data_IF_539913754573
#
_entry.id   IF_539913754573
#
_cell.length_a   1.000
_cell.length_b   1.000
_cell.length_c   1.000
_cell.angle_alpha   90.00
_cell.angle_beta   90.00
_cell.angle_gamma   90.00
#
_symmetry.space_group_name_H-M   'P 1'
#
loop_
_entity.id
_entity.type
_entity.pdbx_description
1 polymer ?
#
# COMPACT_ATOMS: atom_id res chain seq x y z
N UNK A 1 16.71 20.76 9.66
CA UNK A 1 15.82 19.84 10.37
C UNK A 1 15.11 19.11 9.19
N UNK A 2 15.40 17.83 9.59
CA UNK A 2 14.90 16.99 8.28
C UNK A 2 13.96 16.21 8.97
N UNK A 3 12.92 15.48 8.23
CA UNK A 3 11.69 14.94 8.72
C UNK A 3 11.28 13.51 8.36
N UNK A 4 10.99 12.76 9.31
CA UNK A 4 11.51 11.40 8.76
C UNK A 4 10.18 10.39 9.13
N UNK A 5 9.45 10.03 8.26
CA UNK A 5 8.38 8.87 8.53
C UNK A 5 8.86 7.69 8.44
N UNK A 6 9.12 6.84 9.62
CA UNK A 6 9.00 5.27 9.30
C UNK A 6 7.62 4.46 9.76
N UNK A 7 7.27 4.02 8.33
CA UNK A 7 6.21 3.17 8.94
C UNK A 7 6.61 1.65 8.61
N UNK A 8 5.88 1.20 9.68
CA UNK A 8 5.68 -0.44 9.81
C UNK A 8 4.47 -0.85 9.23
N UNK A 9 3.83 -1.27 7.83
CA UNK A 9 2.59 -1.30 7.50
C UNK A 9 1.67 -2.56 8.57
N UNK A 10 0.86 -2.63 9.09
CA UNK A 10 0.24 -3.66 9.88
C UNK A 10 0.92 -4.41 11.18
N UNK A 11 2.04 -3.35 11.70
CA UNK A 11 3.17 -3.92 12.56
C UNK A 11 2.54 -4.38 14.10
N UNK A 12 1.26 -3.66 14.33
CA UNK A 12 0.37 -3.92 15.61
C UNK A 12 -0.43 -4.76 15.52
N UNK A 13 -0.64 -5.66 16.60
CA UNK A 13 -1.29 -6.80 16.63
C UNK A 13 -1.82 -6.86 18.04
N UNK A 14 -2.54 -7.97 18.52
CA UNK A 14 -3.03 -8.61 19.56
C UNK A 14 -2.00 -9.14 20.43
N UNK A 15 -2.13 -9.46 21.96
CA UNK A 15 -1.47 -10.15 22.93
C UNK A 15 -1.94 -11.82 22.16
N UNK A 16 -0.29 -12.57 21.65
CA UNK A 16 -0.65 -14.12 21.09
C UNK A 16 -0.06 -15.14 22.17
N UNK A 17 -0.53 -16.08 22.55
CA UNK A 17 -0.43 -17.11 23.22
C UNK A 17 1.05 -17.65 23.13
N UNK A 18 1.46 -17.82 21.49
CA UNK A 18 2.57 -18.09 20.90
C UNK A 18 3.55 -17.44 21.39
N UNK A 19 3.58 -16.08 22.22
CA UNK A 19 4.96 -15.42 22.40
C UNK A 19 4.60 -15.25 23.96
N UNK A 20 3.81 -15.84 24.78
CA UNK A 20 3.35 -15.88 26.20
C UNK A 20 2.38 -14.77 26.69
N UNK A 21 1.81 -14.42 25.68
CA UNK A 21 0.77 -13.11 25.92
C UNK A 21 1.21 -11.85 25.08
N UNK A 22 2.39 -11.82 25.20
CA UNK A 22 2.90 -10.74 24.14
C UNK A 22 2.47 -10.19 22.95
N UNK A 23 2.17 -8.89 22.64
CA UNK A 23 2.33 -8.90 21.25
C UNK A 23 3.21 -8.94 20.57
N UNK A 24 3.26 -9.19 19.26
CA UNK A 24 4.77 -9.10 18.32
C UNK A 24 5.56 -7.87 18.10
N UNK A 25 5.18 -7.16 18.13
CA UNK A 25 5.52 -5.57 18.86
C UNK A 25 6.27 -5.42 20.20
N UNK A 26 5.94 -6.04 21.60
CA UNK A 26 6.33 -6.32 22.80
C UNK A 26 6.92 -7.33 22.84
N UNK A 27 7.17 -8.45 22.34
CA UNK A 27 8.10 -9.35 22.05
C UNK A 27 9.53 -9.40 21.36
N UNK A 28 9.69 -8.30 19.96
CA UNK A 28 10.62 -8.54 19.20
C UNK A 28 11.57 -7.30 20.09
N UNK A 29 12.96 -7.33 19.79
CA UNK A 29 14.16 -6.89 20.12
C UNK A 29 14.37 -5.23 19.63
N UNK A 30 13.79 -4.17 19.92
CA UNK A 30 13.86 -3.04 19.05
C UNK A 30 14.14 -2.24 19.90
N UNK A 31 15.67 -1.80 20.29
CA UNK A 31 16.62 -0.98 21.20
C UNK A 31 16.19 0.15 20.78
N UNK A 32 16.71 0.52 18.81
CA UNK A 32 16.95 2.02 18.28
C UNK A 32 15.01 2.32 18.50
N UNK A 33 13.80 1.86 18.35
CA UNK A 33 12.38 2.45 18.38
C UNK A 33 12.27 2.97 20.14
N UNK A 34 12.62 1.30 20.82
CA UNK A 34 12.70 1.67 22.23
C UNK A 34 13.82 3.48 22.68
N UNK A 35 14.82 3.03 22.36
CA UNK A 35 15.77 4.90 22.52
C UNK A 35 14.77 5.58 21.82
N UNK A 36 14.14 5.46 20.78
CA UNK A 36 13.43 7.22 20.58
C UNK A 36 12.11 7.32 21.52
N UNK A 37 11.35 6.06 21.24
CA UNK A 37 10.53 6.42 22.79
C UNK A 37 11.00 6.32 24.11
N UNK A 38 12.34 6.14 24.27
CA UNK A 38 12.50 6.96 25.91
C UNK A 38 13.31 8.46 25.88
N UNK A 39 13.06 9.24 24.49
CA UNK A 39 13.55 10.60 24.12
C UNK A 39 12.51 11.55 22.88
N UNK A 40 11.27 11.04 23.16
CA UNK A 40 9.94 11.38 22.57
C UNK A 40 8.82 11.33 23.44
N UNK A 41 7.98 11.12 22.15
CA UNK A 41 7.03 11.06 22.92
C UNK A 41 5.90 9.99 22.67
N UNK A 42 5.12 9.07 23.14
CA UNK A 42 4.73 8.03 22.60
C UNK A 42 2.77 8.29 23.08
N UNK A 43 2.07 7.62 22.23
CA UNK A 43 0.78 7.28 22.61
C UNK A 43 0.18 6.93 21.44
N UNK A 44 -1.32 6.80 21.19
CA UNK A 44 -2.16 6.09 20.25
C UNK A 44 -2.41 6.99 19.26
N UNK A 45 -2.58 6.01 18.33
CA UNK A 45 -3.27 7.48 16.81
C UNK A 45 -4.51 6.49 16.02
N UNK A 46 -5.63 6.52 15.87
CA UNK A 46 -6.37 6.54 14.75
C UNK A 46 -6.42 6.99 13.35
N UNK A 47 -5.83 5.85 12.72
CA UNK A 47 -5.30 6.32 11.60
C UNK A 47 -6.80 5.89 10.50
N UNK A 48 -7.09 4.97 10.07
CA UNK A 48 -8.41 4.08 9.83
C UNK A 48 -9.34 5.38 10.54
N UNK A 49 -10.35 6.49 9.60
CA UNK A 49 -11.38 6.98 10.37
C UNK A 49 -12.53 5.97 10.73
N UNK A 50 -13.46 6.40 11.69
CA UNK A 50 -14.42 5.42 11.67
C UNK A 50 -15.42 5.20 10.53
N UNK A 51 -16.19 4.26 10.34
CA UNK A 51 -17.10 4.18 8.46
C UNK A 51 -16.62 3.63 7.63
N UNK A 52 -14.74 3.68 7.82
CA UNK A 52 -13.93 3.58 6.38
C UNK A 52 -13.42 2.49 6.40
N UNK A 53 -13.12 1.48 5.03
CA UNK A 53 -12.60 0.35 5.68
C UNK A 53 -10.81 0.39 5.67
N UNK A 54 -10.75 -0.34 6.64
CA UNK A 54 -9.23 -0.48 7.49
C UNK A 54 -8.09 -0.61 6.23
N UNK A 55 -7.77 -0.35 4.87
CA UNK A 55 -7.29 -0.66 3.74
C UNK A 55 -6.07 0.52 3.75
N UNK A 56 -4.67 0.11 3.98
CA UNK A 56 -3.20 0.81 3.50
C UNK A 56 -3.19 2.12 2.83
N UNK A 57 -4.37 2.20 2.13
CA UNK A 57 -4.85 3.57 0.99
C UNK A 57 -5.14 4.82 1.95
N UNK A 58 -6.51 4.15 3.03
CA UNK A 58 -6.75 4.91 4.13
C UNK A 58 -5.99 5.58 5.10
N UNK A 59 -5.65 4.28 5.55
CA UNK A 59 -4.40 4.49 6.58
C UNK A 59 -2.91 5.91 6.16
N UNK A 60 -2.43 5.46 5.62
CA UNK A 60 -1.53 5.92 4.91
C UNK A 60 -1.59 7.47 4.51
N UNK A 61 -2.71 7.98 3.58
CA UNK A 61 -3.21 9.09 3.29
C UNK A 61 -3.08 9.66 4.93
N UNK A 62 -3.82 9.54 5.80
CA UNK A 62 -3.57 9.73 7.56
C UNK A 62 -2.72 9.82 7.78
N UNK A 63 -1.68 9.10 7.18
CA UNK A 63 0.05 9.55 7.85
C UNK A 63 0.63 10.66 7.09
N UNK A 64 -0.19 10.79 5.86
CA UNK A 64 0.94 11.59 5.29
C UNK A 64 -0.09 13.05 5.35
N UNK A 65 -0.77 12.96 6.53
CA UNK A 65 -1.63 14.36 6.56
C UNK A 65 -2.66 14.81 5.69
N UNK A 66 -3.12 13.73 5.09
CA UNK A 66 -4.33 14.00 4.55
C UNK A 66 -6.14 13.29 5.45
N UNK A 67 -6.56 14.36 5.09
CA UNK A 67 -7.88 13.53 5.59
C UNK A 67 -8.66 12.63 4.57
N UNK A 68 -8.84 11.22 4.87
CA UNK A 68 -9.11 10.40 4.08
C UNK A 68 -10.45 10.43 3.24
N UNK A 69 -11.50 10.81 4.60
CA UNK A 69 -12.79 11.38 4.09
C UNK A 69 -13.07 12.31 2.97
N UNK A 70 -12.01 13.22 2.85
CA UNK A 70 -11.92 14.34 1.83
C UNK A 70 -11.20 13.95 0.59
N UNK A 71 -9.89 13.08 0.66
CA UNK A 71 -9.33 12.95 -0.20
C UNK A 71 -9.40 11.43 -1.17
N UNK A 72 -9.61 10.51 -0.20
CA UNK A 72 -9.71 8.85 -0.93
C UNK A 72 -11.44 9.20 -1.71
N UNK A 73 -11.23 8.60 -3.06
CA UNK A 73 -11.90 8.62 -4.04
C UNK A 73 -12.02 7.16 -4.56
N UNK A 74 -11.19 6.46 -4.14
CA UNK A 74 -11.11 4.72 -4.68
C UNK A 74 -9.13 4.09 -4.59
N UNK A 75 -8.98 3.08 -4.66
CA UNK A 75 -8.17 2.54 -4.84
C UNK A 75 -7.48 2.75 -6.07
N UNK A 76 -8.16 2.41 -7.30
CA UNK A 76 -8.00 2.29 -8.29
C UNK A 76 -6.83 3.56 -9.00
N UNK A 77 -7.73 4.64 -8.86
CA UNK A 77 -6.87 5.99 -8.87
C UNK A 77 -5.33 5.97 -8.52
N UNK A 78 -5.35 5.67 -6.99
CA UNK A 78 -4.47 5.90 -6.30
C UNK A 78 -3.27 4.98 -7.50
N UNK A 79 -3.53 3.52 -7.87
CA UNK A 79 -2.60 2.66 -8.33
C UNK A 79 -2.21 3.53 -10.24
N UNK A 80 -3.30 3.96 -10.49
CA UNK A 80 -3.25 4.40 -11.73
C UNK A 80 -2.28 6.08 -12.06
N UNK A 81 -2.08 6.80 -10.74
CA UNK A 81 -1.22 7.59 -10.74
C UNK A 81 0.32 7.16 -10.85
N UNK A 82 0.51 5.83 -9.70
CA UNK A 82 1.84 5.31 -10.49
C UNK A 82 2.51 4.68 -11.43
N UNK A 83 1.20 4.41 -12.06
CA UNK A 83 1.58 4.32 -13.68
C UNK A 83 1.79 5.09 -14.51
N UNK A 84 1.50 6.62 -13.77
CA UNK A 84 2.13 7.79 -14.77
C UNK A 84 0.83 7.93 -15.59
N UNK A 85 -0.73 7.39 -15.32
CA UNK A 85 -1.80 7.72 -15.81
C UNK A 85 -2.35 9.27 -16.08
N UNK A 86 -3.01 9.66 -16.82
CA UNK A 86 -3.43 11.45 -16.49
C UNK A 86 -4.88 11.06 -16.59
N UNK A 87 -5.63 11.76 -15.53
CA UNK A 87 -7.28 11.75 -15.11
C UNK A 87 -7.95 13.09 -15.38
N UNK A 88 -8.95 13.71 -15.96
CA UNK A 88 -9.43 14.64 -15.29
C UNK A 88 -10.34 14.15 -14.44
N UNK A 89 -10.48 15.14 -13.83
CA UNK A 89 -11.79 14.91 -12.71
C UNK A 89 -13.29 14.11 -13.10
N UNK A 90 -13.78 13.96 -13.82
CA UNK A 90 -14.64 13.02 -14.22
C UNK A 90 -14.76 11.56 -15.40
N UNK A 91 -13.05 11.38 -14.95
CA UNK A 91 -12.92 10.68 -15.44
C UNK A 91 -13.22 9.69 -14.19
N UNK A 92 -13.57 8.02 -14.73
CA UNK A 92 -13.74 7.13 -14.04
C UNK A 92 -12.73 6.10 -14.16
N UNK A 93 -11.67 5.65 -13.03
CA UNK A 93 -10.64 4.57 -13.32
C UNK A 93 -10.95 3.55 -12.69
N UNK A 94 -10.81 2.54 -13.14
CA UNK A 94 -11.23 1.05 -12.53
C UNK A 94 -9.67 0.19 -12.57
N UNK A 95 -9.19 -0.05 -11.64
CA UNK A 95 -8.43 -1.49 -11.67
C UNK A 95 -8.95 -3.38 -12.71
N UNK A 96 -8.41 -3.21 -13.37
CA UNK A 96 -8.50 -4.31 -14.55
C UNK A 96 -7.68 -5.35 -14.20
N UNK A 97 -7.92 -6.45 -13.91
CA UNK A 97 -7.07 -7.52 -14.08
C UNK A 97 -6.99 -8.48 -14.66
N UNK A 98 -6.57 -9.03 -15.24
CA UNK A 98 -6.50 -10.34 -16.38
C UNK A 98 -6.92 -11.50 -15.35
N UNK A 99 -7.36 -12.11 -15.43
CA UNK A 99 -7.97 -13.34 -14.70
C UNK A 99 -8.01 -14.59 -15.47
N UNK A 100 -8.05 -15.82 -14.19
CA UNK A 100 -8.30 -17.21 -15.35
C UNK A 100 -9.78 -17.47 -15.05
N UNK A 101 -10.66 -17.80 -16.05
CA UNK A 101 -12.00 -18.78 -16.38
C UNK A 101 -11.74 -19.82 -16.86
N UNK A 102 -12.67 -20.28 -16.21
CA UNK A 102 -13.15 -21.72 -16.82
C UNK A 102 -13.94 -21.95 -18.21
N UNK A 103 -13.97 -22.73 -18.83
CA UNK A 103 -14.47 -22.55 -20.32
C UNK A 103 -16.03 -23.07 -20.60
N UNK A 104 -17.05 -23.34 -19.23
CA UNK A 104 -18.17 -23.49 -19.44
C UNK A 104 -19.15 -22.66 -20.56
N UNK A 105 -19.93 -22.92 -21.24
CA UNK A 105 -20.42 -22.10 -21.89
C UNK A 105 -22.03 -21.72 -21.07
N UNK A 106 -22.99 -20.69 -21.15
CA UNK A 106 -22.64 -19.11 -21.71
C UNK A 106 -21.28 -18.50 -20.63
N UNK A 107 -21.13 -17.41 -20.91
CA UNK A 107 -19.70 -16.75 -19.99
C UNK A 107 -20.03 -16.89 -18.85
N UNK A 108 -21.12 -16.32 -18.37
CA UNK A 108 -22.01 -16.48 -17.48
C UNK A 108 -21.78 -17.28 -15.99
N UNK A 109 -21.77 -18.80 -16.74
CA UNK A 109 -21.30 -20.19 -16.06
C UNK A 109 -19.98 -20.06 -16.01
N UNK A 110 -19.66 -19.69 -16.35
CA UNK A 110 -17.66 -19.69 -16.00
C UNK A 110 -17.70 -19.83 -14.80
N UNK A 111 -16.61 -20.43 -14.12
CA UNK A 111 -16.01 -19.89 -12.49
C UNK A 111 -14.43 -18.97 -12.72
N UNK A 112 -14.15 -18.16 -11.48
CA UNK A 112 -13.17 -17.79 -11.46
C UNK A 112 -12.21 -18.63 -10.94
N UNK A 113 -11.32 -19.23 -11.74
CA UNK A 113 -10.02 -20.31 -10.95
C UNK A 113 -9.03 -19.59 -10.38
N UNK A 114 -9.18 -18.33 -10.37
CA UNK A 114 -7.48 -17.43 -10.03
C UNK A 114 -7.65 -16.36 -10.63
N UNK A 115 -7.69 -15.16 -9.43
CA UNK A 115 -7.79 -13.84 -9.27
C UNK A 115 -6.01 -12.89 -10.13
N UNK A 116 -5.11 -14.32 -10.33
CA UNK A 116 -3.99 -13.20 -10.61
C UNK A 116 -3.46 -14.14 -12.06
N UNK A 117 -3.94 -15.07 -12.27
CA UNK A 117 -3.62 -16.04 -13.82
C UNK A 117 -2.34 -16.56 -13.40
N UNK A 118 -1.84 -17.43 -12.18
CA UNK A 118 -0.58 -17.61 -11.49
C UNK A 118 0.36 -16.76 -11.43
N UNK A 119 0.08 -15.56 -11.00
CA UNK A 119 0.83 -14.49 -10.63
C UNK A 119 2.03 -14.30 -12.49
N UNK A 120 0.87 -14.09 -13.22
CA UNK A 120 1.62 -13.89 -14.57
C UNK A 120 2.85 -13.01 -14.27
N UNK A 121 3.78 -12.86 -15.30
CA UNK A 121 4.94 -12.12 -15.52
C UNK A 121 3.96 -10.39 -16.06
N UNK A 122 4.75 -9.46 -15.81
CA UNK A 122 4.29 -8.18 -16.46
C UNK A 122 4.83 -8.23 -17.95
N UNK A 123 5.75 -8.83 -18.36
CA UNK A 123 5.96 -9.06 -19.99
C UNK A 123 4.70 -10.18 -21.05
N UNK A 124 4.63 -11.18 -20.35
CA UNK A 124 2.86 -12.20 -20.65
C UNK A 124 1.84 -11.19 -20.69
N UNK A 125 1.53 -10.11 -19.68
CA UNK A 125 0.78 -9.33 -19.02
C UNK A 125 0.32 -8.20 -20.19
N UNK A 126 1.50 -7.71 -20.50
CA UNK A 126 1.76 -6.36 -21.61
C UNK A 126 1.22 -6.43 -23.25
N UNK A 127 1.99 -8.39 -23.28
CA UNK A 127 1.25 -8.30 -24.69
C UNK A 127 -0.39 -8.72 -24.22
N UNK A 128 -0.83 -9.57 -23.79
CA UNK A 128 -2.21 -9.41 -23.91
C UNK A 128 -2.88 -8.30 -23.80
N UNK A 129 -2.50 -7.34 -22.69
CA UNK A 129 -2.73 -5.82 -23.06
C UNK A 129 -2.98 -5.20 -23.71
N UNK A 130 -1.66 -5.28 -25.19
CA UNK A 130 -1.64 -4.99 -26.13
C UNK A 130 -2.74 -5.50 -26.92
N UNK A 131 -3.35 -6.58 -27.15
CA UNK A 131 -4.11 -6.97 -27.75
C UNK A 131 -5.48 -6.65 -27.28
N UNK A 132 -5.80 -6.13 -26.00
CA UNK A 132 -7.08 -5.56 -25.53
C UNK A 132 -6.83 -4.23 -25.89
N UNK A 133 -5.63 -3.06 -25.75
CA UNK A 133 -5.51 -2.10 -26.43
C UNK A 133 -5.82 -1.42 -28.00
N UNK A 134 -6.07 -2.50 -28.61
CA UNK A 134 -5.67 -2.67 -29.98
C UNK A 134 -7.29 -3.09 -30.58
N UNK A 135 -8.02 -3.80 -30.02
CA UNK A 135 -9.82 -4.19 -29.75
C UNK A 135 -10.50 -2.89 -29.12
N UNK A 136 -10.16 -1.96 -28.13
CA UNK A 136 -11.01 -1.40 -26.77
C UNK A 136 -10.79 -0.26 -26.87
N UNK A 137 -9.09 0.07 -27.07
CA UNK A 137 -8.81 2.01 -27.15
C UNK A 137 -9.30 2.76 -27.63
N UNK A 138 -9.64 3.71 -27.63
CA UNK A 138 -10.41 4.82 -28.43
C UNK A 138 -10.24 6.14 -27.26
N UNK A 139 -11.46 7.37 -27.62
CA UNK A 139 -11.48 8.54 -27.64
C UNK A 139 -12.14 8.06 -26.09
N UNK A 140 -13.08 7.28 -25.17
CA UNK A 140 -13.97 7.10 -24.20
C UNK A 140 -13.30 6.12 -23.31
N UNK A 141 -12.41 5.20 -23.59
CA UNK A 141 -11.70 3.88 -22.95
C UNK A 141 -10.18 3.75 -23.26
N UNK A 142 -9.90 4.16 -22.05
CA UNK A 142 -7.99 3.60 -22.61
C UNK A 142 -7.55 2.71 -21.22
N UNK A 143 -6.64 1.17 -21.68
CA UNK A 143 -6.21 0.93 -21.10
C UNK A 143 -5.08 0.91 -21.06
N UNK A 144 -4.61 0.46 -19.72
CA UNK A 144 -2.97 0.72 -19.16
C UNK A 144 -2.42 -0.68 -18.66
N UNK A 145 -1.48 -0.84 -18.88
CA UNK A 145 -0.65 -2.45 -18.44
C UNK A 145 0.13 -1.87 -16.84
N UNK A 146 0.03 -2.49 -16.36
CA UNK A 146 0.62 -2.17 -14.46
C UNK A 146 1.46 -3.41 -14.47
N UNK A 147 1.36 -3.74 -13.49
CA UNK A 147 2.20 -4.56 -13.11
C UNK A 147 1.50 -6.08 -12.80
N UNK A 148 1.93 -7.36 -13.37
CA UNK A 148 1.53 -8.70 -13.09
C UNK A 148 0.17 -8.70 -14.01
N UNK A 149 -0.33 -9.28 -13.46
CA UNK A 149 -1.79 -9.58 -13.50
C UNK A 149 -2.48 -7.92 -13.32
N UNK A 150 -2.22 -6.85 -12.97
CA UNK A 150 -2.92 -5.50 -12.72
C UNK A 150 -2.55 -4.51 -13.41
N UNK A 151 -3.75 -4.04 -13.86
CA UNK A 151 -4.10 -3.23 -15.28
C UNK A 151 -5.01 -1.88 -14.45
N UNK A 152 -5.07 -1.35 -15.66
CA UNK A 152 -6.00 0.46 -15.07
C UNK A 152 -6.72 0.15 -16.85
N UNK A 153 -8.28 0.10 -16.18
CA UNK A 153 -9.30 1.14 -17.65
C UNK A 153 -9.31 2.78 -16.91
N UNK A 154 -9.17 3.46 -17.92
CA UNK A 154 -9.96 4.61 -17.21
C UNK A 154 -11.54 4.75 -18.52
N UNK A 155 -11.92 4.86 -18.06
CA UNK A 155 -13.45 5.41 -18.74
C UNK A 155 -13.61 7.16 -18.69
N UNK A 156 -13.08 7.81 -19.88
CA UNK A 156 -13.62 8.94 -19.53
C UNK A 156 -14.99 9.44 -19.56
N UNK A 157 -15.62 10.73 -19.00
CA UNK A 157 -16.90 11.06 -18.51
C UNK A 157 -17.95 9.58 -18.40
N UNK A 158 -17.41 8.73 -17.83
CA UNK A 158 -17.82 7.57 -17.30
C UNK A 158 -19.05 7.60 -16.08
N UNK A 159 -19.20 6.86 -15.41
CA UNK A 159 -20.37 6.55 -14.00
C UNK A 159 -19.39 5.75 -13.06
N UNK A 160 -19.78 5.82 -11.71
CA UNK A 160 -19.45 4.76 -11.24
C UNK A 160 -20.25 3.50 -11.15
N UNK A 161 -20.08 2.09 -11.32
CA UNK A 161 -20.71 0.49 -11.09
C UNK A 161 -20.26 -0.12 -10.09
N UNK A 162 -21.33 -0.64 -9.95
CA UNK A 162 -21.10 -1.43 -8.52
C UNK A 162 -20.76 -2.87 -9.23
N UNK A 163 -19.43 -3.45 -8.27
CA UNK A 163 -18.07 -4.42 -9.36
C UNK A 163 -17.99 -5.03 -7.83
N UNK A 164 -17.54 -6.33 -8.01
CA UNK A 164 -17.31 -7.18 -6.88
C UNK A 164 -15.70 -7.98 -7.01
N UNK A 165 -14.69 -7.42 -6.01
CA UNK A 165 -13.13 -8.11 -6.69
C UNK A 165 -13.47 -9.36 -6.81
N UNK A 166 -11.99 -10.16 -7.97
CA UNK A 166 -12.16 -11.32 -8.33
C UNK A 166 -11.55 -12.41 -6.97
N UNK A 167 -10.83 -11.85 -6.31
CA UNK A 167 -10.20 -12.58 -5.13
C UNK A 167 -11.43 -13.30 -4.17
N UNK A 168 -12.44 -12.67 -3.97
CA UNK A 168 -13.77 -12.82 -2.75
C UNK A 168 -14.65 -14.16 -3.73
N UNK A 169 -14.67 -14.30 -4.95
CA UNK A 169 -15.61 -15.00 -5.42
C UNK A 169 -14.81 -16.33 -5.93
N UNK A 170 -13.51 -17.13 -5.81
CA UNK A 170 -12.66 -18.01 -5.89
C UNK A 170 -13.61 -18.82 -6.39
N UNK A 171 -13.60 -20.03 -7.50
CA UNK A 171 -14.44 -20.79 -7.33
C UNK A 171 -15.59 -20.97 -8.28
N UNK A 172 -16.34 -19.63 -7.44
CA UNK A 172 -17.71 -19.39 -7.78
C UNK A 172 -17.87 -19.41 -9.49
N UNK A 173 -19.21 -19.62 -9.84
CA UNK A 173 -19.69 -19.34 -11.26
C UNK A 173 -20.14 -17.31 -10.99
N UNK A 174 -19.23 -17.15 -12.42
CA UNK A 174 -19.63 -15.75 -12.44
C UNK A 174 -20.57 -14.70 -12.67
N UNK A 175 -21.66 -15.42 -13.38
CA UNK A 175 -22.91 -14.75 -13.64
C UNK A 175 -23.92 -14.16 -12.31
N UNK A 176 -23.47 -14.18 -10.99
CA UNK A 176 -24.44 -13.31 -10.20
C UNK A 176 -23.10 -12.04 -10.02
N UNK A 177 -21.79 -11.94 -10.33
CA UNK A 177 -21.42 -10.86 -9.90
C UNK A 177 -20.82 -10.19 -10.81
N UNK A 178 -21.07 -10.40 -12.38
CA UNK A 178 -20.72 -9.76 -13.44
C UNK A 178 -21.08 -8.36 -13.29
N UNK A 179 -20.96 -6.82 -13.72
CA UNK A 179 -21.46 -5.75 -13.15
C UNK A 179 -22.88 -6.24 -14.26
N UNK A 180 -23.48 -4.94 -13.88
CA UNK A 180 -25.16 -4.80 -13.93
C UNK A 180 -24.76 -3.99 -15.73
N UNK A 181 -23.59 -3.11 -15.68
CA UNK A 181 -23.49 -2.17 -16.78
C UNK A 181 -23.34 -2.86 -17.89
N UNK A 182 -23.77 -2.77 -18.77
CA UNK A 182 -23.64 -3.53 -20.05
C UNK A 182 -22.57 -3.31 -20.97
N UNK A 183 -21.77 -2.30 -21.03
CA UNK A 183 -20.64 -1.74 -21.48
C UNK A 183 -19.69 -2.42 -20.90
N UNK A 184 -19.31 -2.42 -19.77
CA UNK A 184 -18.40 -3.49 -18.76
C UNK A 184 -18.45 -4.86 -18.67
N UNK A 185 -19.62 -5.15 -18.65
CA UNK A 185 -19.89 -6.51 -19.16
C UNK A 185 -19.11 -6.97 -20.65
N UNK A 186 -19.97 -5.95 -21.27
CA UNK A 186 -19.47 -6.20 -23.12
C UNK A 186 -17.69 -6.60 -23.08
N UNK A 187 -17.30 -5.72 -22.16
CA UNK A 187 -15.76 -5.94 -22.49
C UNK A 187 -15.15 -7.28 -22.13
N UNK A 188 -16.00 -7.24 -20.52
CA UNK A 188 -14.95 -8.77 -20.27
C UNK A 188 -15.49 -10.19 -20.70
N UNK A 189 -16.83 -10.15 -21.93
CA UNK A 189 -17.44 -11.14 -22.28
C UNK A 189 -16.13 -10.99 -23.52
N UNK A 190 -16.12 -9.58 -24.20
CA UNK A 190 -15.43 -10.00 -25.77
C UNK A 190 -13.84 -10.11 -24.87
N UNK A 191 -13.42 -9.57 -23.89
CA UNK A 191 -12.14 -9.78 -23.80
C UNK A 191 -11.63 -11.91 -23.41
N UNK A 192 -12.79 -11.78 -23.37
CA UNK A 192 -12.52 -13.60 -23.11
C UNK A 192 -12.31 -14.46 -24.72
N UNK A 193 -12.96 -13.76 -25.58
CA UNK A 193 -12.70 -14.39 -26.87
C UNK A 193 -11.94 -13.85 -27.75
N UNK A 194 -10.70 -12.32 -26.83
CA UNK A 194 -9.51 -12.73 -27.50
C UNK A 194 -8.65 -13.07 -27.15
N UNK A 195 -8.68 -13.26 -25.73
CA UNK A 195 -7.35 -13.50 -25.03
C UNK A 195 -7.42 -14.97 -24.43
N UNK A 196 -8.49 -16.13 -25.04
CA UNK A 196 -8.72 -17.25 -24.70
C UNK A 196 -7.64 -18.32 -25.35
N UNK A 197 -7.83 -17.61 -26.74
CA UNK A 197 -6.69 -18.26 -27.74
C UNK A 197 -5.56 -17.56 -28.22
N UNK A 198 -5.08 -16.31 -27.78
CA UNK A 198 -3.80 -15.71 -27.44
C UNK A 198 -2.76 -16.13 -27.12
N UNK A 199 -1.76 -16.40 -28.50
CA UNK A 199 -0.88 -17.31 -28.43
C UNK A 199 0.17 -17.14 -26.58
N UNK A 200 0.37 -16.37 -26.31
CA UNK A 200 0.86 -16.32 -25.03
C UNK A 200 -0.15 -17.52 -23.81
N UNK A 201 -1.45 -17.41 -24.56
CA UNK A 201 -2.31 -17.62 -23.30
C UNK A 201 -2.03 -19.68 -23.90
N UNK A 202 -2.04 -19.94 -24.97
CA UNK A 202 -2.18 -20.85 -25.41
C UNK A 202 -0.60 -21.63 -24.95
N UNK A 203 0.89 -20.89 -25.10
CA UNK A 203 1.89 -21.23 -24.75
C UNK A 203 1.87 -21.49 -23.08
N UNK A 204 0.88 -20.60 -22.65
CA UNK A 204 1.17 -20.88 -20.93
C UNK A 204 0.39 -22.01 -20.53
N UNK A 205 -0.84 -22.36 -21.18
CA UNK A 205 -1.44 -23.71 -21.29
C UNK A 205 -0.58 -25.15 -21.83
N UNK A 206 -0.11 -25.00 -22.70
CA UNK A 206 1.02 -26.07 -22.81
C UNK A 206 2.21 -26.25 -22.36
N UNK A 207 2.87 -25.17 -21.22
CA UNK A 207 3.46 -25.17 -20.38
C UNK A 207 2.82 -25.56 -19.03
N UNK A 208 1.32 -25.59 -18.57
CA UNK A 208 1.01 -26.56 -17.87
C UNK A 208 0.63 -24.87 -16.38
N UNK A 209 0.58 -23.97 -17.07
CA UNK A 209 0.24 -22.46 -16.26
C UNK A 209 -0.91 -22.25 -17.06
N UNK A 210 -1.96 -21.35 -16.05
CA UNK A 210 -3.05 -20.51 -16.16
C UNK A 210 -2.87 -19.52 -17.23
N UNK A 211 -4.10 -19.77 -18.24
CA UNK A 211 -3.93 -18.90 -19.16
C UNK A 211 -4.97 -17.40 -18.00
N UNK A 212 -4.55 -16.52 -18.70
CA UNK A 212 -5.21 -15.46 -18.39
C UNK A 212 -5.99 -14.95 -19.29
N UNK A 213 -7.23 -15.47 -19.19
CA UNK A 213 -7.95 -15.09 -20.52
C UNK A 213 -9.11 -14.61 -20.45
N UNK A 214 -9.44 -13.55 -19.38
CA UNK A 214 -10.60 -12.64 -19.32
C UNK A 214 -10.24 -11.26 -18.20
N UNK A 215 -10.49 -10.24 -19.03
CA UNK A 215 -10.17 -8.93 -17.99
C UNK A 215 -11.46 -9.12 -16.54
N UNK A 216 -11.45 -8.45 -15.16
CA UNK A 216 -12.52 -8.23 -14.69
C UNK A 216 -11.92 -7.03 -14.02
N UNK A 217 -13.18 -6.38 -13.55
CA UNK A 217 -12.80 -4.85 -13.27
C UNK A 217 -13.95 -4.82 -11.88
N UNK A 218 -12.91 -3.88 -11.19
CA UNK A 218 -13.27 -3.45 -9.68
C UNK A 218 -12.45 -2.16 -9.13
N UNK A 219 -12.67 -1.70 -7.77
CA UNK A 219 -12.09 -0.72 -7.06
C UNK A 219 -12.84 0.43 -7.94
N UNK A 220 -13.99 0.84 -8.70
CA UNK A 220 -13.55 2.24 -9.69
C UNK A 220 -14.03 3.17 -8.67
N UNK A 221 -13.05 4.59 -9.03
CA UNK A 221 -12.85 5.26 -8.25
C UNK A 221 -13.14 6.34 -9.39
N UNK A 222 -12.91 8.13 -8.61
CA UNK A 222 -12.40 9.48 -9.00
C UNK A 222 -11.24 9.80 -9.29
N UNK A 223 -10.86 10.44 -10.03
CA UNK A 223 -9.36 11.67 -9.81
C UNK A 223 -9.44 12.24 -8.00
N UNK A 224 -7.77 11.63 -6.87
CA UNK A 224 -8.10 12.04 -5.68
C UNK A 224 -7.73 13.27 -5.85
N UNK A 225 -8.49 14.16 -4.66
CA UNK A 225 -7.97 15.73 -4.51
C UNK A 225 -7.12 15.56 -3.70
N UNK A 226 -5.58 15.76 -4.32
CA UNK A 226 -4.73 15.61 -3.09
C UNK A 226 -3.94 16.84 -3.51
N UNK A 227 -3.83 18.13 -2.56
CA UNK A 227 -2.76 19.13 -2.38
C UNK A 227 -1.63 18.58 -2.33
N UNK A 228 -0.94 19.25 -2.97
CA UNK A 228 0.52 19.05 -3.50
C UNK A 228 1.53 19.15 -2.05
N UNK A 229 2.33 18.14 -1.49
CA UNK A 229 2.76 18.10 -0.65
C UNK A 229 3.26 19.04 -0.31
N UNK A 230 4.72 19.43 -1.18
CA UNK A 230 5.36 20.64 -1.10
C UNK A 230 3.99 22.15 -0.59
N UNK A 231 2.84 22.26 -1.39
CA UNK A 231 2.31 23.14 -1.14
C UNK A 231 1.70 23.64 0.39
N UNK A 232 1.12 22.20 0.92
CA UNK A 232 1.05 21.73 2.18
C UNK A 232 1.48 21.98 2.81
N UNK A 233 3.04 21.78 3.14
CA UNK A 233 3.86 21.54 3.89
C UNK A 233 5.27 22.66 3.77
N UNK A 234 5.44 23.09 2.91
CA UNK A 234 6.49 24.07 2.23
C UNK A 234 7.94 23.31 2.40
N UNK A 235 7.83 21.53 2.17
CA UNK A 235 8.54 20.79 2.59
C UNK A 235 8.66 20.14 1.23
N UNK A 236 9.85 19.93 0.29
CA UNK A 236 10.07 18.70 -0.86
C UNK A 236 10.75 17.24 0.06
N UNK A 237 9.65 16.70 -0.39
CA UNK A 237 9.09 14.97 0.20
C UNK A 237 9.26 14.13 -0.98
N UNK A 238 10.18 12.83 -0.44
CA UNK A 238 10.44 11.75 -0.41
C UNK A 238 9.22 10.76 -0.13
N UNK A 239 9.39 9.33 -0.93
CA UNK A 239 8.71 8.33 -1.14
C UNK A 239 9.45 6.78 -1.24
N UNK A 240 9.82 6.77 -0.39
CA UNK A 240 10.44 5.31 -0.48
C UNK A 240 9.47 3.90 -0.41
N UNK A 241 9.00 3.23 -1.03
CA UNK A 241 8.34 2.12 -1.32
C UNK A 241 8.30 1.57 -2.13
N UNK A 242 7.80 -0.11 -1.99
CA UNK A 242 7.77 -1.22 -2.82
C UNK A 242 6.11 -1.06 -3.54
N UNK A 243 5.25 -0.93 -2.81
CA UNK A 243 4.01 -0.65 -2.71
C UNK A 243 3.23 0.09 -4.08
N UNK A 244 2.68 -0.38 -5.13
CA UNK A 244 2.26 0.94 -6.27
C UNK A 244 0.90 2.11 -6.01
N UNK A 245 0.55 1.45 -4.88
CA UNK A 245 -0.19 2.52 -4.00
C UNK A 245 0.24 3.48 -3.27
N UNK A 246 1.12 3.20 -2.27
CA UNK A 246 1.90 4.24 -1.76
C UNK A 246 3.00 5.00 -2.78
N UNK A 247 3.67 4.74 -3.89
CA UNK A 247 4.11 5.11 -5.07
C UNK A 247 3.11 6.29 -5.67
N UNK A 248 1.81 6.06 -5.91
CA UNK A 248 0.77 6.46 -6.32
C UNK A 248 -0.12 8.15 -5.28
N UNK A 249 -0.17 7.55 -4.22
CA UNK A 249 -0.22 8.51 -3.09
C UNK A 249 1.09 9.70 -3.52
N UNK A 250 2.12 9.21 -3.61
CA UNK A 250 3.18 10.17 -3.53
C UNK A 250 3.49 11.18 -5.13
N UNK A 251 2.96 10.37 -6.23
CA UNK A 251 3.12 10.79 -7.02
C UNK A 251 2.02 12.07 -7.48
N UNK A 252 0.59 11.67 -6.62
CA UNK A 252 -0.46 12.76 -6.72
C UNK A 252 -0.25 13.58 -5.97
N UNK A 253 0.39 13.65 -4.26
CA UNK A 253 0.77 14.82 -3.73
C UNK A 253 2.21 15.04 -4.28
N UNK A 254 2.60 15.36 -5.26
CA UNK A 254 3.78 15.97 -6.35
C UNK A 254 5.20 15.47 -5.13
N UNK A 255 5.46 14.47 -4.82
CA UNK A 255 6.68 14.07 -4.04
C UNK A 255 7.68 13.19 -4.95
N UNK A 256 8.52 13.03 -4.85
CA UNK A 256 9.84 12.29 -5.79
C UNK A 256 9.89 11.03 -5.02
N UNK A 257 9.69 9.74 -5.65
CA UNK A 257 9.36 8.79 -5.55
C UNK A 257 10.91 7.85 -6.23
N UNK A 258 11.36 6.96 -5.04
CA UNK A 258 12.83 6.20 -4.94
C UNK A 258 12.53 5.28 -5.28
N UNK A 259 12.68 4.71 -6.28
CA UNK A 259 13.27 3.28 -6.86
C UNK A 259 14.31 2.63 -6.34
N UNK A 260 13.87 1.57 -5.27
CA UNK A 260 14.99 0.56 -4.64
C UNK A 260 14.80 -0.94 -4.87
N UNK A 261 16.35 -0.85 -5.98
CA UNK A 261 16.31 -2.53 -6.27
C UNK A 261 16.24 -3.48 -5.10
N UNK A 262 15.16 -4.84 -5.57
CA UNK A 262 15.30 -5.72 -4.79
C UNK A 262 14.04 -5.44 -3.39
N UNK A 263 13.93 -4.11 -3.61
CA UNK A 263 12.35 -4.18 -2.55
C UNK A 263 10.97 -4.77 -3.06
N UNK A 264 10.95 -5.43 -2.70
CA UNK A 264 9.52 -6.17 -1.94
C UNK A 264 8.47 -5.79 -0.84
N UNK A 265 7.38 -6.46 -1.10
CA UNK A 265 6.40 -6.35 0.33
C UNK A 265 6.94 -7.10 1.19
N UNK A 266 7.59 -8.11 1.07
CA UNK A 266 7.83 -9.31 1.53
C UNK A 266 9.03 -9.22 2.74
N UNK A 267 9.60 -10.35 3.52
CA UNK A 267 10.71 -10.32 5.04
C UNK A 267 12.01 -10.05 4.36
N UNK A 268 12.39 -10.66 2.83
CA UNK A 268 13.18 -10.87 2.24
C UNK A 268 13.63 -9.42 1.20
N UNK A 269 12.55 -8.43 1.42
CA UNK A 269 12.95 -7.23 0.68
C UNK A 269 14.39 -6.94 0.94
N UNK A 270 14.63 -5.67 0.47
CA UNK A 270 16.23 -4.77 0.57
C UNK A 270 16.16 -3.97 1.41
N UNK A 271 15.94 -4.29 2.74
CA UNK A 271 15.86 -3.45 3.93
C UNK A 271 16.87 -1.95 3.91
N UNK A 272 18.09 -2.76 3.63
CA UNK A 272 19.36 -1.86 3.89
C UNK A 272 19.09 -0.72 2.67
N UNK A 273 18.73 -1.01 1.46
CA UNK A 273 18.48 -0.02 0.32
C UNK A 273 17.15 1.11 0.37
N UNK A 274 16.64 0.09 0.97
CA UNK A 274 15.22 1.41 0.98
C UNK A 274 15.75 2.08 2.60
N UNK A 275 16.15 2.15 3.36
CA UNK A 275 17.37 2.75 4.32
C UNK A 275 18.14 3.77 3.71
N UNK A 276 19.07 3.35 3.21
CA UNK A 276 19.99 4.25 2.19
C UNK A 276 19.31 5.24 1.29
N UNK A 277 18.07 4.55 0.34
CA UNK A 277 17.84 5.86 0.02
C UNK A 277 17.03 6.67 0.16
N UNK A 278 16.79 6.69 1.35
CA UNK A 278 15.84 7.75 2.55
C UNK A 278 16.94 8.48 2.99
N UNK A 279 17.99 7.95 3.35
CA UNK A 279 19.27 8.78 3.66
C UNK A 279 19.88 9.58 2.46
N UNK A 280 20.00 9.39 1.55
CA UNK A 280 20.87 9.89 0.16
C UNK A 280 19.58 10.66 -0.12
N UNK A 281 17.68 10.57 -0.34
CA UNK A 281 17.16 11.52 -0.30
C UNK A 281 17.18 12.81 0.57
N UNK A 282 17.37 12.45 2.21
CA UNK A 282 18.06 13.35 2.91
C UNK A 282 18.78 14.40 3.02
N UNK A 283 19.82 13.41 2.85
CA UNK A 283 21.38 14.14 2.50
C UNK A 283 22.34 14.46 1.73
N UNK A 284 21.88 13.90 0.36
CA UNK A 284 22.36 13.84 -1.00
C UNK A 284 21.52 14.99 -1.82
N UNK A 285 20.16 14.92 -1.90
CA UNK A 285 19.22 15.11 -2.99
C UNK A 285 18.22 16.44 -2.49
N UNK A 286 18.86 16.58 -1.67
CA UNK A 286 18.23 18.27 -0.84
C UNK A 286 16.71 17.81 -0.78
N UNK A 287 15.86 16.88 -0.15
CA UNK A 287 15.30 16.16 0.73
C UNK A 287 14.68 17.03 1.71
N UNK A 288 13.67 17.29 2.45
CA UNK A 288 13.53 17.82 3.75
C UNK A 288 12.34 16.48 4.04
N UNK A 289 11.77 15.64 4.07
CA UNK A 289 11.03 15.18 4.32
C UNK A 289 10.92 13.62 3.91
N UNK A 290 11.54 12.36 4.09
CA UNK A 290 11.23 11.20 3.98
C UNK A 290 10.23 10.32 4.55
N UNK A 291 9.41 9.29 3.72
CA UNK A 291 8.53 8.61 4.09
C UNK A 291 9.02 7.05 3.24
N UNK A 292 9.12 6.40 4.77
CA UNK A 292 9.58 5.02 4.50
C UNK A 292 8.69 4.24 4.89
N UNK A 293 8.33 3.25 3.92
CA UNK A 293 7.23 2.19 4.08
C UNK A 293 7.83 0.98 3.89
N UNK A 294 7.20 -0.13 4.73
CA UNK A 294 8.00 -1.58 5.09
C UNK A 294 6.50 -2.36 5.15
N UNK A 295 6.80 -2.76 4.53
CA UNK A 295 5.13 -3.98 4.03
C UNK A 295 5.13 -5.17 4.96
N UNK A 296 6.67 -5.37 5.32
CA UNK A 296 6.78 -7.00 5.61
C UNK A 296 5.99 -7.87 6.69
N UNK A 297 5.81 -6.91 7.76
CA UNK A 297 5.08 -6.98 9.17
C UNK A 297 3.74 -7.13 8.82
N UNK A 298 2.60 -6.75 7.69
CA UNK A 298 1.85 -6.90 7.32
C UNK A 298 1.34 -8.19 6.55
N UNK A 299 2.41 -8.30 5.71
CA UNK A 299 2.31 -9.55 5.21
C UNK A 299 2.37 -10.83 5.80
N UNK A 300 3.21 -10.68 6.71
CA UNK A 300 3.20 -11.96 7.83
C UNK A 300 1.87 -11.95 8.63
N UNK A 301 1.35 -10.82 8.79
CA UNK A 301 -0.03 -11.18 9.92
C UNK A 301 -1.03 -11.17 8.68
N UNK A 302 -0.99 -11.39 7.44
CA UNK A 302 -2.24 -12.09 6.76
C UNK A 302 -1.89 -13.47 6.52
N UNK A 303 -0.05 -13.79 6.38
CA UNK A 303 -0.17 -15.18 6.41
C UNK A 303 0.05 -16.31 7.76
N UNK A 304 -0.36 -15.63 8.63
CA UNK A 304 -0.22 -15.81 10.19
C UNK A 304 1.01 -16.04 10.57
N UNK A 305 2.10 -15.76 10.19
CA UNK A 305 3.35 -16.23 10.56
C UNK A 305 3.98 -15.30 11.76
N UNK A 306 3.64 -15.94 12.58
CA UNK A 306 3.81 -15.08 13.80
C UNK A 306 5.90 -14.74 14.19
N UNK A 307 6.40 -16.18 14.14
CA UNK A 307 7.96 -15.76 14.37
C UNK A 307 8.38 -14.57 12.92
N UNK A 308 7.84 -14.83 12.11
CA UNK A 308 8.43 -13.98 10.51
C UNK A 308 7.91 -12.62 10.71
N UNK A 309 6.95 -12.21 11.40
CA UNK A 309 6.20 -11.17 11.78
C UNK A 309 7.01 -10.06 12.74
N UNK A 310 7.42 -10.71 13.76
CA UNK A 310 8.66 -10.71 15.01
C UNK A 310 9.55 -10.35 14.41
N UNK A 311 10.27 -10.95 13.52
CA UNK A 311 11.54 -10.53 12.87
C UNK A 311 11.55 -9.66 11.76
N UNK A 312 10.40 -8.95 11.32
CA UNK A 312 10.17 -7.97 10.46
C UNK A 312 10.44 -6.72 11.33
N UNK A 313 10.19 -7.17 12.42
CA UNK A 313 9.66 -5.59 13.39
C UNK A 313 11.29 -5.44 14.04
N UNK A 314 11.87 -6.45 14.15
CA UNK A 314 13.59 -6.50 14.19
C UNK A 314 13.94 -5.96 13.23
N UNK A 315 14.21 -6.35 12.04
CA UNK A 315 14.53 -5.70 10.78
C UNK A 315 14.00 -4.32 11.16
N UNK A 316 13.22 -3.77 10.71
CA UNK A 316 12.23 -2.50 10.69
C UNK A 316 13.43 -1.74 12.03
N UNK A 317 13.75 -2.37 13.04
CA UNK A 317 14.24 -1.49 13.89
C UNK A 317 15.77 -1.47 13.35
N UNK A 318 16.47 -2.76 13.37
CA UNK A 318 17.91 -2.69 13.50
C UNK A 318 18.65 -2.46 11.45
N UNK A 319 17.64 -2.58 10.40
CA UNK A 319 18.40 -2.35 9.44
C UNK A 319 17.94 -1.17 8.40
N UNK A 320 16.64 -0.76 9.33
CA UNK A 320 16.07 1.05 8.96
C UNK A 320 16.18 1.84 9.69
N UNK A 321 15.41 1.74 10.85
CA UNK A 321 15.50 2.79 12.44
C UNK A 321 16.90 2.99 12.14
N UNK A 322 17.71 2.14 12.87
CA UNK A 322 18.61 2.29 13.52
C UNK A 322 19.81 3.22 12.81
N UNK A 323 20.01 2.42 11.48
CA UNK A 323 20.79 3.18 10.23
C UNK A 323 20.75 4.75 9.62
N UNK A 324 18.85 5.03 9.70
CA UNK A 324 18.33 6.41 9.42
C UNK A 324 19.15 7.51 10.82
N UNK A 325 18.90 7.02 12.06
CA UNK A 325 19.16 7.68 12.96
C UNK A 325 20.78 7.99 13.37
N UNK A 326 21.47 6.86 12.90
CA UNK A 326 22.96 7.40 12.83
C UNK A 326 23.12 8.25 11.89
N UNK A 327 22.70 7.98 10.78
CA UNK A 327 22.80 8.88 9.30
C UNK A 327 23.01 10.08 9.94
N UNK A 328 21.72 10.40 10.36
CA UNK A 328 21.28 11.91 10.79
C UNK A 328 22.65 12.71 12.13
N UNK A 329 22.89 11.73 12.73
CA UNK A 329 23.77 11.86 13.91
C UNK A 329 24.93 12.28 13.14
N UNK A 330 25.73 11.16 12.66
CA UNK A 330 26.88 11.89 11.83
C UNK A 330 27.12 13.17 10.69
N UNK A 331 25.88 13.40 9.86
CA UNK A 331 25.54 14.00 9.65
C UNK A 331 25.78 15.39 10.56
N UNK A 332 25.38 15.41 11.46
CA UNK A 332 24.94 16.61 12.36
C UNK A 332 24.01 17.62 11.75
N UNK A 333 22.95 16.34 11.18
CA UNK A 333 21.57 17.09 11.00
C UNK A 333 20.73 16.85 11.70
N UNK A 334 20.02 17.75 12.62
CA UNK A 334 18.70 17.99 13.50
C UNK A 334 17.47 16.99 12.88
N UNK A 335 17.23 16.28 13.32
CA UNK A 335 15.81 15.51 13.27
C UNK A 335 14.71 15.46 13.77
N UNK A 336 13.34 14.92 13.35
CA UNK A 336 12.32 14.57 13.91
C UNK A 336 12.03 13.53 13.12
N UNK A 337 12.17 12.19 14.08
CA UNK A 337 11.44 10.78 13.56
C UNK A 337 10.22 10.92 14.10
N UNK A 338 8.92 10.11 13.29
CA UNK A 338 7.58 9.85 13.80
C UNK A 338 7.82 7.92 13.17
N UNK A 339 7.87 7.11 14.55
CA UNK A 339 7.51 5.60 13.32
C UNK A 339 5.72 5.18 14.33
N UNK A 340 5.72 4.34 13.50
CA UNK A 340 4.12 4.01 13.46
C UNK A 340 3.74 3.13 12.83
N UNK A 341 2.62 2.02 13.01
CA UNK A 341 2.09 1.36 12.15
C UNK A 341 1.04 2.25 11.47
N UNK A 342 0.60 1.87 10.22
CA UNK A 342 -0.99 2.37 9.21
C UNK A 342 -2.09 1.73 9.85
N UNK A 343 -2.05 0.36 10.15
CA UNK A 343 -3.41 0.10 10.68
C UNK A 343 -2.62 -1.29 11.78
N UNK A 344 -3.66 -2.16 12.27
CA UNK A 344 -3.68 -3.45 12.72
C UNK A 344 -3.50 -4.37 11.41
N UNK A 345 -2.84 -5.71 11.46
CA UNK A 345 -3.20 -6.96 11.00
C UNK A 345 -2.67 -7.65 11.60
N UNK A 346 -3.75 -7.96 12.45
CA UNK A 346 -3.88 -9.22 13.74
C UNK A 346 -3.46 -10.63 13.57
N UNK A 347 -2.60 -10.96 13.48
CA UNK A 347 -2.45 -12.40 12.78
C UNK A 347 -3.90 -13.75 13.63
N UNK A 348 -4.62 -13.53 14.50
CA UNK A 348 -6.18 -14.03 14.36
C UNK A 348 -6.69 -13.87 13.42
N UNK A 349 -6.95 -12.75 13.07
CA UNK A 349 -7.90 -12.62 11.87
C UNK A 349 -7.18 -12.68 10.41
N UNK A 350 -6.03 -12.60 10.16
CA UNK A 350 -5.20 -12.65 9.11
C UNK A 350 -5.70 -11.21 8.30
N UNK A 351 -6.45 -10.28 8.65
CA UNK A 351 -6.75 -9.23 7.78
C UNK A 351 -6.94 -7.83 8.65
N UNK A 352 -6.64 -6.68 8.47
CA UNK A 352 -6.36 -5.72 9.17
C UNK A 352 -7.84 -5.15 9.53
N UNK A 353 -7.51 -4.81 10.83
CA UNK A 353 -8.73 -3.91 11.82
C UNK A 353 -8.72 -2.27 11.92
N UNK A 354 -9.35 -1.26 12.08
CA UNK A 354 -9.65 -0.62 11.95
C UNK A 354 -9.05 0.28 13.68
N UNK A 355 -8.38 -0.94 14.83
CA UNK A 355 -8.32 -0.13 15.69
C UNK A 355 -7.17 0.90 16.08
N UNK A 356 -7.00 1.74 17.02
CA UNK A 356 -5.61 2.62 17.11
C UNK A 356 -4.21 1.92 17.19
N UNK A 357 -3.59 2.48 16.51
CA UNK A 357 -2.00 2.30 16.71
C UNK A 357 -1.09 2.52 17.67
N UNK A 358 0.10 1.99 18.05
CA UNK A 358 1.05 2.65 18.82
C UNK A 358 1.77 3.84 18.17
N UNK A 359 2.36 5.00 18.28
CA UNK A 359 3.48 5.55 17.61
C UNK A 359 4.05 6.45 18.50
N UNK A 360 5.26 6.54 17.90
CA UNK A 360 6.82 7.21 18.75
C UNK A 360 6.76 8.84 17.59
N UNK A 361 6.90 9.45 18.37
CA UNK A 361 7.89 11.03 17.79
C UNK A 361 8.58 11.22 18.62
N UNK A 362 9.93 11.84 18.01
CA UNK A 362 11.36 11.95 18.28
C UNK A 362 11.50 13.20 18.14
N UNK A 363 12.35 13.75 18.55
CA UNK A 363 13.27 15.47 18.61
C UNK A 363 14.57 15.25 18.62
N UNK A 364 15.71 15.22 17.65
CA UNK A 364 17.00 14.90 18.34
C UNK A 364 17.63 16.51 18.90
N UNK A 365 16.63 17.17 18.60
CA UNK A 365 16.68 18.87 19.55
C UNK A 365 16.43 18.74 21.21
N UNK A 366 15.60 17.95 21.36
CA UNK A 366 14.89 17.56 23.41
C UNK A 366 15.95 16.51 23.78
N UNK A 367 15.97 16.96 24.84
CA UNK A 367 17.28 15.95 26.21
C UNK A 367 16.18 15.30 27.19
N UNK A 368 15.01 15.15 27.01
CA UNK A 368 14.06 14.53 27.60
C UNK A 368 14.49 13.26 27.63
N UNK A 369 14.81 12.05 28.66
CA UNK A 369 14.85 10.86 28.67
C UNK A 369 14.04 10.38 30.13
N UNK A 370 13.78 9.20 29.15
CA UNK A 370 11.88 8.31 30.34
C UNK A 370 12.73 7.04 29.89
N UNK A 371 12.21 5.87 30.93
CA UNK A 371 12.40 4.58 30.51
C UNK A 371 11.08 4.33 29.95
N UNK A 372 11.45 3.95 28.29
CA UNK A 372 10.18 3.86 28.08
C UNK A 372 10.69 2.54 27.04
N UNK A 373 9.34 1.47 26.46
CA UNK A 373 9.92 0.86 25.76
C UNK A 373 8.75 1.05 24.48
N UNK A 374 8.83 0.77 23.21
CA UNK A 374 7.77 0.68 22.15
C UNK A 374 6.84 -0.50 21.95
N UNK A 375 5.73 -0.23 22.77
CA UNK A 375 4.77 -1.05 22.74
C UNK A 375 3.55 -0.42 22.41
N UNK A 376 2.31 -1.45 22.35
CA UNK A 376 1.03 -0.88 22.18
C UNK A 376 0.34 -0.83 23.55
N UNK A 377 1.10 -1.43 24.60
CA UNK A 377 0.60 -1.43 26.09
C UNK A 377 1.33 0.10 26.56
N UNK A 378 2.40 0.46 26.33
CA UNK A 378 3.45 1.50 27.32
C UNK A 378 2.75 2.72 26.30
N UNK A 379 2.49 2.84 25.08
CA UNK A 379 1.88 3.74 24.64
C UNK A 379 0.29 4.17 24.64
N UNK A 380 -0.52 3.20 24.96
CA UNK A 380 -1.47 3.01 25.52
C UNK A 380 -1.97 3.73 27.24
N UNK A 381 -0.96 3.56 27.99
CA UNK A 381 -0.44 4.05 29.41
C UNK A 381 -0.28 5.15 29.44
N UNK A 382 0.29 6.14 27.81
CA UNK A 382 0.41 7.16 28.48
C UNK A 382 -0.80 8.65 28.64
N UNK A 383 -1.88 7.71 27.94
CA UNK A 383 -3.14 8.44 27.94
C UNK A 383 -3.35 9.59 26.48
N UNK A 384 -2.00 8.96 26.07
CA UNK A 384 -1.91 10.28 24.84
C UNK A 384 -2.95 9.63 23.74
N UNK A 385 -3.63 10.40 23.16
CA UNK A 385 -4.83 9.71 21.83
C UNK A 385 -4.89 11.16 20.94
N UNK A 386 -4.87 10.62 19.33
CA UNK A 386 -4.72 11.65 18.80
C UNK A 386 -6.20 10.46 17.88
N UNK A 387 -7.44 11.22 17.38
CA UNK A 387 -8.66 10.50 16.75
C UNK A 387 -8.53 10.96 15.43
N UNK A 388 -7.45 11.34 15.15
CA UNK A 388 -7.48 11.72 13.63
C UNK A 388 -5.89 11.62 13.28
N UNK A 389 -5.25 10.38 12.61
CA UNK A 389 -4.31 10.18 12.02
C UNK A 389 -3.50 11.34 11.35
N UNK A 390 -4.42 12.10 10.52
CA UNK A 390 -3.74 13.36 9.82
C UNK A 390 -3.17 14.14 10.73
N UNK A 391 -3.60 14.42 11.99
CA UNK A 391 -2.87 15.17 12.08
C UNK A 391 -1.44 15.15 12.96
N UNK A 392 -0.77 13.78 12.88
CA UNK A 392 0.03 13.87 13.43
C UNK A 392 1.49 13.96 12.55
N UNK A 393 0.97 14.68 10.89
CA UNK A 393 1.87 15.29 9.94
C UNK A 393 2.44 16.33 11.08
N UNK A 394 1.41 17.21 11.16
CA UNK A 394 1.22 18.53 12.06
C UNK A 394 2.62 18.42 13.18
N UNK A 395 1.99 17.24 13.79
CA UNK A 395 2.78 17.49 15.26
C UNK A 395 3.98 17.35 14.68
N UNK A 396 4.39 16.19 13.90
CA UNK A 396 6.12 16.02 13.20
C UNK A 396 6.49 17.68 13.00
N UNK A 397 5.98 18.59 12.15
CA UNK A 397 6.65 19.33 11.91
C UNK A 397 6.86 20.48 12.43
N UNK A 398 5.94 20.42 13.74
CA UNK A 398 5.24 21.01 15.23
C UNK A 398 4.63 23.06 14.46
N UNK A 399 3.80 22.18 13.76
CA UNK A 399 2.88 23.23 13.38
C UNK A 399 1.58 23.13 14.32
#
# INVERSE_FOLDING_TARGET
MKYIVVLGDGMADEPLAALGGKTPLEYAKTPAMDALASGGEMGMVQNVPQGMHPGSEVANLSVMGYDPKTCFTGRSPLEALSVGVKMEPDDIIFRCNVVTLTEEEPYAEKRILDHSSGEISTEEADALMEAIRQNFNDDTFQFYTGTSYRHIMVWKHGHLAKLEPPHDHLTQVIGPFLPEDPVLRGFMERSYEILNNHPVNLRRAAEGKRKANSLWYWGAGTKPSLPGFTEKTGLKGAMISAVDLLKGIAVGAGMQVYQVPGATGSLDTNWEGKAQAAIDALLKDGCDFAYIHLEAPDEMGHQGLVKEKVQSIEYLDSRVVAPICHAMEQAGEDYRILVLPDHPTPIRIRTHSSDPVPYVLYDSTRQEKKRAHYTEAEAQATGIFYPQGYVLLDKLLNK
#
